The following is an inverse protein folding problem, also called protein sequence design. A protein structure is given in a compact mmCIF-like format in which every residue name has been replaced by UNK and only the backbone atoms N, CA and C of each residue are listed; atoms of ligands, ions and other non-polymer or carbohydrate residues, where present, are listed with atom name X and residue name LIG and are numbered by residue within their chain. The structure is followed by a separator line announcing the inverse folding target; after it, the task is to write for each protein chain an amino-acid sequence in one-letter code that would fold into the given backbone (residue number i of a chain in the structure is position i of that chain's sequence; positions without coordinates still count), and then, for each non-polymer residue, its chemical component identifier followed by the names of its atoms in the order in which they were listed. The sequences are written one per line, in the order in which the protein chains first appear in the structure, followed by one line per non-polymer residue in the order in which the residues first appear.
data_IF_993901628874
#
_entry.id   IF_993901628874
#
_cell.length_a   1.000
_cell.length_b   1.000
_cell.length_c   1.000
_cell.angle_alpha   90.00
_cell.angle_beta   90.00
_cell.angle_gamma   90.00
#
_symmetry.space_group_name_H-M   'P 1'
#
loop_
_entity.id
_entity.type
_entity.pdbx_description
1 polymer ?
#
# COMPACT_ATOMS: atom_id res chain seq x y z
N UNK A 1 -7.38 -18.74 -11.35
CA UNK A 1 -7.65 -17.78 -11.86
C UNK A 1 -6.63 -16.35 -11.46
N UNK A 2 -6.42 -15.72 -12.50
CA UNK A 2 -5.25 -14.23 -12.71
C UNK A 2 -5.41 -13.35 -12.44
N UNK A 3 -5.57 -12.14 -11.86
CA UNK A 3 -5.52 -11.25 -12.00
C UNK A 3 -4.80 -9.80 -11.91
N UNK A 4 -4.68 -8.55 -12.94
CA UNK A 4 -4.19 -8.02 -12.91
C UNK A 4 -4.60 -6.75 -11.92
N UNK A 5 -3.89 -6.43 -10.99
CA UNK A 5 -4.05 -5.33 -10.00
C UNK A 5 -3.62 -4.38 -9.75
N UNK A 6 -3.80 -3.45 -9.41
CA UNK A 6 -3.55 -1.86 -9.43
C UNK A 6 -3.16 -1.68 -8.05
N UNK A 7 -1.53 -0.99 -7.57
CA UNK A 7 -2.21 -0.37 -6.10
C UNK A 7 -3.10 0.13 -5.76
N UNK A 8 -3.22 0.47 -4.72
CA UNK A 8 -4.57 1.38 -4.40
C UNK A 8 -3.78 3.36 -4.72
N UNK A 9 -2.23 3.33 -4.39
CA UNK A 9 -1.72 4.38 -5.00
C UNK A 9 -1.96 4.72 -6.50
N UNK A 10 -1.93 3.60 -7.02
CA UNK A 10 -1.72 3.60 -8.74
C UNK A 10 -3.47 3.90 -9.48
N UNK A 11 -3.94 3.01 -8.15
CA UNK A 11 -5.75 3.53 -8.71
C UNK A 11 -5.91 4.76 -8.74
N UNK A 12 -6.07 5.16 -7.42
CA UNK A 12 -6.48 6.60 -6.96
C UNK A 12 -6.00 7.30 -7.92
N UNK A 13 -4.65 7.47 -8.27
CA UNK A 13 -4.20 8.25 -9.14
C UNK A 13 -4.40 7.92 -10.65
N UNK A 14 -4.89 7.50 -11.10
CA UNK A 14 -5.45 6.85 -12.55
C UNK A 14 -6.69 7.56 -12.48
N UNK A 15 -7.54 7.36 -11.54
CA UNK A 15 -9.22 7.72 -11.18
C UNK A 15 -8.60 9.52 -11.53
N UNK A 16 -8.23 10.05 -10.62
CA UNK A 16 -7.87 11.62 -10.36
C UNK A 16 -7.50 12.03 -12.08
N UNK A 17 -6.68 11.17 -12.55
CA UNK A 17 -6.02 11.84 -13.98
C UNK A 17 -7.66 11.48 -15.18
N UNK A 18 -8.44 10.47 -14.62
CA UNK A 18 -9.41 10.51 -15.78
C UNK A 18 -10.88 11.19 -15.73
N UNK A 19 -10.98 11.97 -14.42
CA UNK A 19 -11.77 12.86 -13.80
C UNK A 19 -11.29 13.93 -14.38
N UNK A 20 -9.93 14.09 -14.11
CA UNK A 20 -9.80 15.83 -14.52
C UNK A 20 -9.50 15.53 -16.43
N UNK A 21 -9.06 14.82 -17.17
CA UNK A 21 -9.27 14.56 -18.96
C UNK A 21 -10.54 14.69 -19.14
N UNK A 22 -11.53 14.20 -18.72
CA UNK A 22 -13.17 14.42 -18.64
C UNK A 22 -13.67 15.58 -18.28
N UNK A 23 -12.93 16.39 -17.27
CA UNK A 23 -13.81 17.40 -17.01
C UNK A 23 -13.14 18.48 -18.91
N UNK A 24 -11.72 18.51 -18.60
CA UNK A 24 -10.90 19.00 -19.76
C UNK A 24 -11.50 19.03 -20.88
N UNK A 25 -12.22 17.71 -21.47
CA UNK A 25 -12.82 17.64 -22.63
C UNK A 25 -14.24 17.93 -22.95
N UNK A 26 -14.60 18.21 -21.50
CA UNK A 26 -16.18 18.92 -21.36
C UNK A 26 -15.54 20.46 -22.04
N UNK A 27 -14.73 20.95 -21.87
CA UNK A 27 -14.35 22.39 -21.91
C UNK A 27 -14.63 22.94 -20.11
N UNK A 28 -14.40 22.02 -18.91
CA UNK A 28 -14.61 22.72 -17.94
C UNK A 28 -12.98 22.31 -16.97
N UNK A 29 -12.46 23.83 -16.87
CA UNK A 29 -11.52 23.59 -16.35
C UNK A 29 -11.42 24.08 -14.70
N UNK A 30 -12.74 24.53 -14.39
CA UNK A 30 -13.46 24.82 -13.04
C UNK A 30 -13.17 24.08 -12.10
N UNK A 31 -12.95 24.60 -10.96
CA UNK A 31 -13.13 23.23 -10.05
C UNK A 31 -14.12 22.53 -9.76
N UNK A 32 -13.76 21.19 -9.28
CA UNK A 32 -14.37 19.85 -9.43
C UNK A 32 -14.41 19.25 -7.81
N UNK A 33 -15.04 19.28 -7.31
CA UNK A 33 -15.41 18.22 -6.24
C UNK A 33 -14.73 17.08 -6.03
N UNK A 34 -14.95 16.38 -6.93
CA UNK A 34 -14.56 14.86 -7.26
C UNK A 34 -12.81 14.80 -8.22
N UNK A 35 -12.42 15.75 -8.38
CA UNK A 35 -10.86 15.75 -7.94
C UNK A 35 -10.61 15.80 -7.06
N UNK A 36 -10.95 17.03 -5.95
CA UNK A 36 -10.15 17.42 -4.56
C UNK A 36 -10.30 16.08 -3.93
N UNK A 37 -11.43 15.26 -3.89
CA UNK A 37 -11.91 13.95 -3.11
C UNK A 37 -10.84 13.05 -3.64
N UNK A 38 -10.51 12.56 -4.93
CA UNK A 38 -9.65 12.37 -5.64
C UNK A 38 -8.36 11.79 -4.89
N UNK A 39 -7.75 13.39 -4.97
CA UNK A 39 -7.15 14.46 -4.74
C UNK A 39 -6.44 14.30 -2.88
N UNK A 40 -7.68 14.66 -1.98
CA UNK A 40 -7.54 14.19 -0.66
C UNK A 40 -6.78 12.76 -0.50
N UNK A 41 -7.73 11.74 -0.86
CA UNK A 41 -7.04 10.20 -0.80
C UNK A 41 -5.57 9.78 -0.94
N UNK A 42 -5.21 10.58 -2.60
CA UNK A 42 -3.92 10.28 -2.90
C UNK A 42 -3.19 10.72 -1.78
N UNK A 43 -3.21 11.98 -1.44
CA UNK A 43 -2.62 13.06 -0.49
C UNK A 43 -2.43 11.71 0.90
N UNK A 44 -3.67 11.01 1.51
CA UNK A 44 -3.64 10.57 2.48
C UNK A 44 -2.97 9.61 3.00
N UNK A 45 -2.87 8.94 1.56
CA UNK A 45 -2.11 7.84 1.25
C UNK A 45 -0.70 7.75 1.07
N UNK A 46 -0.22 9.42 0.57
CA UNK A 46 1.01 9.56 0.83
C UNK A 46 1.57 9.65 1.98
N UNK A 47 0.78 10.32 2.86
CA UNK A 47 1.30 10.67 4.06
C UNK A 47 1.42 9.40 5.05
N UNK A 48 0.33 8.36 4.84
CA UNK A 48 0.94 6.88 5.16
C UNK A 48 1.87 5.89 5.03
N UNK A 49 2.14 6.01 3.29
CA UNK A 49 3.96 6.00 3.50
C UNK A 49 4.35 6.75 3.54
N UNK A 50 4.98 7.88 3.58
CA UNK A 50 6.16 8.91 4.10
C UNK A 50 5.78 8.15 5.87
N UNK A 51 5.10 7.91 6.29
CA UNK A 51 5.17 8.06 8.01
C UNK A 51 5.82 6.62 8.02
N UNK A 52 5.78 5.39 6.87
CA UNK A 52 6.00 3.99 7.48
C UNK A 52 7.14 3.92 7.08
N UNK A 53 7.83 4.97 6.25
CA UNK A 53 9.38 4.85 5.45
C UNK A 53 10.54 5.45 6.18
N UNK A 54 11.17 4.31 6.58
CA UNK A 54 12.26 4.04 7.12
C UNK A 54 13.69 5.51 7.08
N UNK A 55 13.32 6.22 6.24
CA UNK A 55 14.28 7.09 5.50
C UNK A 55 14.57 8.00 6.48
N UNK A 56 16.00 8.07 6.99
CA UNK A 56 16.41 9.14 7.85
C UNK A 56 16.70 10.24 6.86
N UNK A 57 16.36 10.48 5.59
CA UNK A 57 16.93 11.59 5.25
C UNK A 57 15.79 12.63 4.56
N UNK A 58 14.59 12.22 4.72
CA UNK A 58 13.18 12.76 4.54
C UNK A 58 12.27 13.01 5.32
N UNK A 59 12.82 13.90 6.79
CA UNK A 59 12.54 14.48 7.47
C UNK A 59 11.83 16.37 7.21
N UNK A 60 10.33 16.34 7.69
CA UNK A 60 9.20 16.72 7.50
C UNK A 60 8.45 17.23 8.19
N UNK A 61 7.05 17.86 7.76
CA UNK A 61 6.10 17.74 8.02
C UNK A 61 5.35 17.09 6.55
N UNK A 62 4.44 15.78 7.23
CA UNK A 62 3.95 15.03 6.33
C UNK A 62 3.28 14.88 5.32
N UNK A 63 2.50 15.96 5.67
CA UNK A 63 1.39 16.69 4.52
C UNK A 63 1.85 17.56 3.83
N UNK A 64 3.01 18.64 4.09
CA UNK A 64 3.55 19.24 2.90
C UNK A 64 4.25 18.56 2.32
N UNK A 65 5.46 17.61 2.67
CA UNK A 65 5.65 16.18 1.58
C UNK A 65 4.73 15.66 1.03
N UNK A 66 3.60 15.29 1.79
CA UNK A 66 2.68 14.24 0.69
C UNK A 66 2.40 15.54 -0.32
N UNK A 67 1.95 16.28 -0.01
CA UNK A 67 1.35 17.49 -0.74
C UNK A 67 1.86 17.52 -1.78
N UNK A 68 3.76 17.81 -2.01
CA UNK A 68 4.92 18.35 -3.06
C UNK A 68 4.72 16.65 -3.60
N UNK A 69 4.65 15.93 -3.22
CA UNK A 69 4.77 14.53 -3.92
C UNK A 69 3.76 14.11 -4.89
N UNK A 70 2.87 14.00 -4.42
CA UNK A 70 1.02 14.39 -5.37
C UNK A 70 1.34 15.27 -6.38
N UNK A 71 1.63 16.21 -6.17
CA UNK A 71 1.41 17.52 -6.94
C UNK A 71 2.52 17.08 -7.87
N UNK A 72 3.43 16.59 -7.98
CA UNK A 72 4.56 16.13 -9.24
C UNK A 72 4.13 14.61 -9.82
N UNK A 73 3.56 14.17 -9.19
CA UNK A 73 2.92 12.72 -9.60
C UNK A 73 2.17 12.47 -10.95
N UNK A 74 1.19 13.72 -9.95
CA UNK A 74 -0.27 14.25 -11.08
C UNK A 74 0.33 14.74 -12.38
N UNK A 75 1.12 16.05 -11.90
CA UNK A 75 1.34 16.63 -13.15
C UNK A 75 2.18 15.68 -13.96
N UNK A 76 3.08 15.08 -13.52
CA UNK A 76 3.89 14.32 -14.58
C UNK A 76 2.66 13.31 -15.29
N UNK A 77 1.15 12.93 -14.64
CA UNK A 77 1.12 11.85 -15.60
C UNK A 77 0.03 13.05 -16.28
N UNK A 78 -0.54 13.77 -16.16
CA UNK A 78 -1.25 14.87 -16.94
C UNK A 78 -0.22 15.33 -17.85
N UNK A 79 1.29 15.03 -18.03
CA UNK A 79 1.90 16.04 -18.83
C UNK A 79 1.82 14.55 -20.10
N UNK A 80 2.30 13.30 -19.74
CA UNK A 80 2.41 12.33 -20.18
C UNK A 80 0.56 12.08 -21.39
N UNK A 81 -0.26 12.74 -21.33
CA UNK A 81 -1.37 12.72 -21.64
C UNK A 81 -1.76 13.68 -22.35
N UNK A 82 -0.50 14.68 -22.33
CA UNK A 82 -1.15 16.34 -22.94
C UNK A 82 -2.02 16.93 -22.52
N UNK A 83 -2.19 16.88 -21.44
CA UNK A 83 -3.41 17.76 -20.41
C UNK A 83 -3.12 18.94 -19.36
N UNK A 84 -3.53 19.87 -19.77
CA UNK A 84 -3.59 21.18 -19.32
C UNK A 84 -4.49 21.45 -17.81
N UNK A 85 -4.36 21.47 -16.69
CA UNK A 85 -5.02 21.66 -15.87
C UNK A 85 -4.38 22.15 -14.72
N UNK A 86 -4.74 23.15 -13.88
CA UNK A 86 -4.95 23.80 -13.20
C UNK A 86 -4.70 23.32 -11.00
N UNK A 87 -3.49 22.64 -10.62
CA UNK A 87 -4.23 21.88 -9.14
C UNK A 87 -4.42 22.97 -8.27
N UNK A 88 -4.16 23.80 -8.48
CA UNK A 88 -3.52 25.27 -7.23
C UNK A 88 -5.12 24.96 -6.64
N UNK A 89 -6.16 25.10 -7.12
CA UNK A 89 -7.14 25.73 -6.57
C UNK A 89 -7.49 23.63 -5.48
N UNK A 90 -7.78 23.21 -6.04
CA UNK A 90 -7.89 21.68 -4.73
C UNK A 90 -6.80 21.61 -3.78
N UNK A 91 -5.32 21.82 -4.58
CA UNK A 91 -3.98 21.71 -3.40
C UNK A 91 -4.72 22.47 -2.06
N UNK A 92 -5.07 23.88 -2.08
CA UNK A 92 -5.31 24.90 -1.09
C UNK A 92 -6.61 24.30 0.06
N UNK A 93 -7.23 23.88 -0.84
CA UNK A 93 -8.82 23.29 0.18
C UNK A 93 -7.80 21.60 1.06
N UNK A 94 -7.50 21.08 0.11
CA UNK A 94 -6.72 19.89 0.46
C UNK A 94 -5.51 20.22 1.84
N UNK A 95 -4.85 21.43 1.73
CA UNK A 95 -3.78 21.37 2.64
C UNK A 95 -4.61 22.13 4.29
N UNK A 96 -5.75 22.41 3.75
CA UNK A 96 -6.56 23.31 5.08
C UNK A 96 -7.16 21.98 5.31
N UNK A 97 -7.70 21.21 4.95
CA UNK A 97 -8.74 19.95 5.43
C UNK A 97 -7.55 18.81 6.24
N UNK A 98 -6.42 18.60 6.04
CA UNK A 98 -5.54 17.58 6.28
C UNK A 98 -4.57 18.45 7.69
N UNK A 99 -4.71 19.82 7.76
CA UNK A 99 -3.73 20.42 8.18
C UNK A 99 -3.05 19.63 9.95
N UNK A 100 -4.55 19.19 10.60
CA UNK A 100 -4.46 18.36 11.43
C UNK A 100 -4.25 16.88 11.77
N UNK A 101 -4.53 16.22 10.70
CA UNK A 101 -4.10 15.02 10.65
C UNK A 101 -2.63 14.94 10.28
N UNK A 102 -2.57 15.60 9.06
CA UNK A 102 -0.58 16.04 9.17
C UNK A 102 0.15 15.48 10.15
N UNK A 103 -0.50 16.81 10.89
CA UNK A 103 1.07 16.75 12.28
C UNK A 103 0.42 15.60 12.94
N UNK A 104 -0.55 15.24 13.16
CA UNK A 104 -0.94 13.80 13.96
C UNK A 104 -0.12 12.13 13.52
N UNK A 105 -0.32 12.65 12.02
CA UNK A 105 0.67 11.42 10.99
C UNK A 105 2.17 11.49 11.74
N UNK A 106 2.94 13.05 11.54
CA UNK A 106 4.17 13.34 11.72
C UNK A 106 4.51 12.78 12.99
N UNK A 107 3.51 13.31 14.05
CA UNK A 107 3.95 12.86 15.72
C UNK A 107 4.34 11.94 15.42
N UNK A 108 3.17 10.77 15.15
CA UNK A 108 3.48 9.18 15.23
C UNK A 108 4.58 8.58 14.12
N UNK A 109 4.87 9.20 12.98
CA UNK A 109 6.10 9.10 12.54
C UNK A 109 7.56 9.45 13.36
N UNK A 110 7.26 10.17 14.64
CA UNK A 110 8.62 10.25 14.88
C UNK A 110 8.47 9.60 16.52
N UNK A 111 7.06 9.07 16.78
CA UNK A 111 7.42 7.91 17.98
C UNK A 111 7.49 6.49 17.01
N UNK A 112 6.88 6.16 15.92
CA UNK A 112 7.52 4.94 14.98
C UNK A 112 9.12 4.61 14.98
N UNK A 113 9.79 6.38 14.69
CA UNK A 113 11.34 6.06 14.75
C UNK A 113 12.26 6.06 15.55
N UNK A 114 11.60 6.58 16.95
CA UNK A 114 12.31 6.05 18.14
C UNK A 114 11.97 4.64 18.58
N UNK A 115 10.80 3.88 18.23
CA UNK A 115 10.54 2.72 18.69
C UNK A 115 11.40 1.61 18.08
N UNK A 116 11.54 2.19 16.82
CA UNK A 116 12.69 1.23 15.56
C UNK A 116 14.08 1.60 16.11
N UNK A 117 14.29 2.66 16.58
CA UNK A 117 15.92 3.16 16.86
C UNK A 117 16.22 2.27 18.52
N UNK A 118 15.64 1.70 19.15
CA UNK A 118 15.34 1.05 20.46
C UNK A 118 14.84 -0.18 20.46
N UNK A 119 14.93 -0.97 19.12
CA UNK A 119 14.07 -2.38 18.67
C UNK A 119 13.08 -3.11 19.25
N UNK A 120 11.76 -2.02 19.63
CA UNK A 120 11.02 -2.09 20.31
C UNK A 120 10.06 -2.99 19.65
N UNK A 121 10.42 -2.98 18.17
CA UNK A 121 9.10 -3.14 17.60
C UNK A 121 9.64 -4.05 16.44
N UNK A 122 8.78 -5.24 15.45
CA UNK A 122 9.47 -5.88 14.84
C UNK A 122 9.88 -5.25 13.38
N UNK A 123 10.47 -5.45 12.06
CA UNK A 123 11.23 -4.94 11.30
C UNK A 123 10.28 -5.42 9.86
N UNK A 124 10.00 -3.94 9.09
CA UNK A 124 9.72 -4.68 7.53
C UNK A 124 10.88 -5.07 6.81
N UNK A 125 10.42 -6.42 6.43
CA UNK A 125 11.35 -7.06 5.65
C UNK A 125 11.00 -7.24 4.46
N UNK A 126 11.93 -6.23 3.61
CA UNK A 126 12.03 -6.49 1.99
C UNK A 126 12.37 -7.69 1.61
N UNK A 127 11.47 -8.68 1.58
CA UNK A 127 11.62 -10.24 1.05
C UNK A 127 11.68 -10.32 -0.16
N UNK A 128 13.01 -11.08 -1.00
CA UNK A 128 13.18 -10.99 -2.36
C UNK A 128 13.32 -9.86 -3.75
N UNK A 129 14.91 -9.68 -4.11
CA UNK A 129 14.88 -9.10 -5.10
C UNK A 129 14.59 -10.29 -6.31
N UNK A 130 14.03 -11.64 -6.09
CA UNK A 130 14.19 -12.69 -6.83
C UNK A 130 13.28 -13.20 -6.91
N UNK A 131 12.06 -13.05 -6.41
CA UNK A 131 10.66 -13.66 -6.79
C UNK A 131 10.41 -13.08 -7.65
N UNK A 132 9.24 -13.41 -8.74
CA UNK A 132 8.11 -13.18 -9.56
C UNK A 132 8.13 -11.78 -9.78
N UNK A 133 7.57 -11.40 -8.38
CA UNK A 133 6.99 -9.79 -8.34
C UNK A 133 7.60 -9.61 -6.96
N UNK A 134 8.20 -8.67 -6.68
CA UNK A 134 8.67 -8.41 -5.56
C UNK A 134 7.84 -7.63 -4.48
N UNK A 135 7.74 -8.56 -3.00
CA UNK A 135 7.16 -7.79 -1.92
C UNK A 135 7.59 -7.88 -0.67
N UNK A 136 6.83 -7.51 0.51
CA UNK A 136 7.42 -7.18 1.18
C UNK A 136 6.62 -7.69 3.06
N UNK A 137 7.35 -8.62 3.57
CA UNK A 137 7.12 -9.00 5.14
C UNK A 137 7.06 -8.27 5.95
N UNK A 138 6.07 -7.87 6.73
CA UNK A 138 5.74 -6.83 8.04
C UNK A 138 5.42 -7.46 9.32
N UNK A 139 6.18 -7.52 10.08
CA UNK A 139 5.59 -8.22 11.43
C UNK A 139 4.75 -6.79 12.46
N UNK A 140 3.81 -7.54 12.84
CA UNK A 140 3.05 -6.42 13.63
C UNK A 140 3.35 -6.91 14.98
N UNK A 141 3.22 -5.47 15.92
CA UNK A 141 3.49 -6.07 17.41
C UNK A 141 5.32 -5.54 18.08
N UNK A 142 5.14 -5.78 19.25
CA UNK A 142 6.25 -5.54 19.63
C UNK A 142 7.50 -6.60 19.42
N UNK A 143 8.92 -6.17 19.15
CA UNK A 143 9.63 -7.18 18.90
C UNK A 143 9.70 -8.64 19.68
N UNK A 144 9.30 -8.87 20.92
CA UNK A 144 9.29 -9.77 21.72
C UNK A 144 7.52 -10.54 22.30
N UNK A 145 6.70 -10.26 21.12
CA UNK A 145 5.73 -10.14 21.27
C UNK A 145 4.82 -10.09 19.82
N UNK A 146 4.87 -10.62 18.55
CA UNK A 146 4.87 -10.62 17.48
C UNK A 146 2.97 -11.23 17.13
N UNK A 147 2.23 -10.18 17.07
CA UNK A 147 0.81 -10.74 17.28
C UNK A 147 -0.05 -10.56 15.44
N UNK A 148 0.81 -10.43 14.33
CA UNK A 148 0.84 -11.17 13.50
C UNK A 148 1.73 -10.68 12.45
N UNK A 149 1.84 -11.55 10.92
CA UNK A 149 2.67 -11.46 10.15
C UNK A 149 1.71 -10.63 8.94
N UNK A 150 2.18 -9.50 8.30
CA UNK A 150 1.54 -9.43 6.47
C UNK A 150 2.52 -9.49 5.45
N UNK A 151 1.92 -9.91 4.45
CA UNK A 151 3.10 -9.88 2.93
C UNK A 151 2.11 -9.19 2.37
N UNK A 152 2.57 -8.34 1.37
CA UNK A 152 2.27 -7.29 0.81
C UNK A 152 2.80 -6.89 -0.83
N UNK A 153 2.23 -6.92 -1.56
CA UNK A 153 3.24 -6.87 -2.83
C UNK A 153 3.68 -5.52 -2.99
N UNK A 154 5.02 -5.43 -3.87
CA UNK A 154 5.05 -4.11 -4.07
C UNK A 154 5.66 -3.78 -5.69
N UNK A 155 4.55 -3.40 -5.60
CA UNK A 155 4.59 -2.28 -7.15
C UNK A 155 3.21 -1.53 -7.69
N UNK A 156 3.33 -1.27 -8.54
CA UNK A 156 2.41 -0.21 -9.17
C UNK A 156 1.57 -1.21 -9.75
N UNK A 157 1.54 -2.17 -10.27
CA UNK A 157 1.13 -3.28 -10.78
C UNK A 157 1.43 -4.31 -10.58
N UNK A 158 0.84 -5.69 -10.68
CA UNK A 158 1.03 -7.31 -9.92
C UNK A 158 -0.33 -8.04 -10.55
N UNK A 159 0.36 -8.86 -10.46
CA UNK A 159 -0.66 -10.44 -10.75
C UNK A 159 -0.88 -10.91 -9.63
N UNK A 160 -2.04 -11.29 -9.17
CA UNK A 160 -2.75 -12.24 -8.15
C UNK A 160 -2.56 -13.38 -8.80
N UNK A 161 -1.88 -14.40 -8.90
CA UNK A 161 -2.43 -16.24 -9.39
C UNK A 161 -3.19 -17.16 -8.17
N UNK A 162 -4.19 -16.59 -8.22
CA UNK A 162 -5.04 -17.23 -6.96
C UNK A 162 -5.34 -18.75 -7.83
N UNK A 163 -4.79 -19.09 -9.04
CA UNK A 163 -5.23 -20.63 -9.24
C UNK A 163 -4.50 -21.63 -8.70
N UNK A 164 -2.96 -21.36 -8.61
CA UNK A 164 -1.55 -22.01 -7.72
C UNK A 164 -1.64 -21.98 -6.32
N UNK A 165 -2.41 -21.24 -5.91
CA UNK A 165 -2.86 -20.95 -4.35
C UNK A 165 -4.18 -22.21 -3.75
N UNK A 166 -4.94 -21.69 -4.89
CA UNK A 166 -6.12 -23.04 -4.80
C UNK A 166 -5.73 -24.51 -5.12
N UNK A 167 -4.76 -24.52 -5.91
CA UNK A 167 -4.24 -26.10 -6.82
C UNK A 167 -3.84 -26.82 -5.58
N UNK A 168 -3.00 -25.71 -4.17
CA UNK A 168 -2.04 -26.27 -3.36
C UNK A 168 -3.06 -26.45 -1.72
N UNK A 169 -3.93 -25.46 -1.90
CA UNK A 169 -4.31 -25.47 -0.24
C UNK A 169 -5.78 -25.55 -0.35
N UNK A 170 -6.34 -26.40 0.69
CA UNK A 170 -8.08 -26.13 1.02
C UNK A 170 -8.73 -24.22 1.02
N UNK A 171 -9.51 -23.67 0.30
CA UNK A 171 -9.46 -22.38 0.21
C UNK A 171 -10.94 -22.02 0.71
N UNK A 172 -11.45 -21.39 1.69
CA UNK A 172 -12.64 -21.07 2.20
C UNK A 172 -12.84 -19.60 1.77
N UNK A 173 -14.27 -19.32 1.05
CA UNK A 173 -14.85 -18.01 0.94
C UNK A 173 -15.53 -18.00 -0.84
N UNK A 174 -16.63 -17.58 -0.96
CA UNK A 174 -16.82 -17.07 -2.58
C UNK A 174 -17.00 -16.16 -3.46
N UNK A 175 -16.17 -15.11 -2.07
CA UNK A 175 -15.37 -14.01 -2.40
C UNK A 175 -14.32 -13.20 -1.49
N UNK A 176 -13.76 -12.30 -1.38
CA UNK A 176 -12.57 -11.55 -0.48
C UNK A 176 -13.48 -11.77 0.33
N UNK A 177 -12.77 -11.50 1.24
CA UNK A 177 -11.53 -12.04 2.18
C UNK A 177 -11.61 -13.59 1.83
N UNK A 178 -10.65 -13.98 1.20
CA UNK A 178 -9.97 -16.08 1.30
C UNK A 178 -9.79 -16.10 2.25
N UNK A 179 -10.28 -17.21 2.86
CA UNK A 179 -9.41 -17.82 4.06
C UNK A 179 -8.63 -19.19 3.59
N UNK A 180 -7.70 -20.00 4.16
CA UNK A 180 -6.94 -21.21 3.75
C UNK A 180 -5.87 -21.49 4.85
N UNK A 181 -5.83 -22.70 4.80
CA UNK A 181 -5.42 -23.65 5.80
C UNK A 181 -3.60 -24.44 5.67
N UNK A 182 -2.83 -24.06 5.70
CA UNK A 182 -1.43 -24.66 5.36
C UNK A 182 -0.74 -24.99 7.12
N UNK A 183 -0.97 -26.40 6.75
CA UNK A 183 -0.17 -26.94 7.97
C UNK A 183 -0.54 -26.82 8.99
N UNK A 184 -2.07 -26.47 9.52
CA UNK A 184 -2.69 -25.94 10.71
C UNK A 184 -2.69 -24.53 10.84
N UNK A 185 -2.18 -23.63 10.04
CA UNK A 185 -1.55 -22.35 9.94
C UNK A 185 -2.68 -21.92 9.13
N UNK A 186 -3.73 -20.99 9.69
CA UNK A 186 -4.57 -19.91 9.03
C UNK A 186 -4.50 -18.76 8.50
N UNK A 187 -4.23 -18.29 7.17
CA UNK A 187 -3.97 -17.37 6.31
C UNK A 187 -5.01 -16.45 5.83
N UNK A 188 -5.31 -15.64 5.82
CA UNK A 188 -6.00 -15.22 4.79
C UNK A 188 -6.04 -14.04 3.40
N UNK A 189 -6.05 -14.36 2.21
CA UNK A 189 -5.68 -13.25 1.21
C UNK A 189 -7.02 -12.08 1.62
N UNK A 190 -6.88 -10.53 1.49
CA UNK A 190 -7.85 -10.04 1.22
C UNK A 190 -7.51 -9.18 -0.61
N UNK A 191 -8.56 -8.37 -0.64
CA UNK A 191 -9.07 -7.81 -2.36
C UNK A 191 -7.77 -7.09 -2.92
N UNK A 192 -7.16 -6.72 -2.10
CA UNK A 192 -5.91 -5.74 -2.57
C UNK A 192 -4.56 -7.08 -2.56
N UNK A 193 -4.81 -8.11 -2.22
CA UNK A 193 -3.65 -9.03 -2.67
C UNK A 193 -2.88 -9.36 -1.25
N UNK A 194 -3.43 -8.48 0.07
CA UNK A 194 -2.38 -8.46 1.18
C UNK A 194 -2.75 -10.14 1.90
N UNK A 195 -1.84 -10.92 2.18
CA UNK A 195 -2.06 -12.17 2.73
C UNK A 195 -1.68 -11.83 4.57
N UNK A 196 -2.44 -12.22 5.56
CA UNK A 196 -2.43 -11.70 6.79
C UNK A 196 -2.26 -13.05 7.40
N UNK A 197 -1.65 -13.11 8.50
CA UNK A 197 -1.88 -14.64 9.75
C UNK A 197 -2.00 -13.77 11.24
N UNK A 198 -2.70 -14.40 11.65
CA UNK A 198 -2.53 -13.98 13.14
C UNK A 198 -1.47 -14.54 13.87
N UNK A 199 -0.51 -14.31 14.49
CA UNK A 199 0.43 -14.60 15.48
C UNK A 199 0.29 -14.88 16.79
N UNK A 200 -0.73 -14.37 17.28
CA UNK A 200 -1.00 -14.11 18.33
C UNK A 200 -0.55 -15.38 19.49
N UNK A 201 0.19 -15.13 20.64
CA UNK A 201 0.75 -15.92 21.59
C UNK A 201 1.17 -17.60 20.46
N UNK A 202 1.79 -17.46 19.47
CA UNK A 202 2.58 -18.26 18.53
C UNK A 202 4.17 -18.68 19.40
N UNK A 203 4.22 -19.93 20.02
CA UNK A 203 5.63 -20.20 20.10
C UNK A 203 6.84 -19.57 19.11
N UNK A 204 7.81 -19.03 19.51
CA UNK A 204 8.98 -18.71 18.65
C UNK A 204 9.00 -19.63 17.45
N UNK A 205 9.21 -20.88 17.60
CA UNK A 205 9.27 -21.86 16.66
C UNK A 205 8.16 -22.09 15.27
N UNK A 206 7.09 -21.94 15.99
CA UNK A 206 5.85 -21.31 15.28
C UNK A 206 5.98 -19.96 14.74
N UNK A 207 6.07 -19.06 14.65
CA UNK A 207 6.50 -17.43 14.20
C UNK A 207 7.36 -18.29 13.27
N UNK A 208 8.94 -18.54 13.46
CA UNK A 208 9.06 -19.13 11.92
C UNK A 208 8.77 -19.36 11.29
N UNK A 209 7.96 -20.57 11.34
CA UNK A 209 7.09 -21.48 9.96
C UNK A 209 6.57 -20.38 10.02
N UNK A 210 5.59 -20.21 10.34
CA UNK A 210 4.29 -19.44 9.96
C UNK A 210 5.12 -18.36 8.78
N UNK A 211 6.32 -17.40 9.21
CA UNK A 211 6.97 -16.60 8.73
C UNK A 211 7.44 -16.83 6.99
N UNK A 212 8.16 -18.52 7.16
CA UNK A 212 8.32 -19.08 6.26
C UNK A 212 7.28 -19.42 5.00
N UNK A 213 6.02 -19.81 5.70
CA UNK A 213 5.01 -19.93 4.83
C UNK A 213 4.59 -19.54 4.44
N UNK A 214 4.70 -17.93 4.94
CA UNK A 214 3.73 -16.95 4.50
C UNK A 214 4.57 -16.54 3.07
N UNK A 215 6.37 -16.47 3.22
CA UNK A 215 6.81 -16.13 2.23
C UNK A 215 6.66 -17.20 0.96
N UNK A 216 6.64 -18.30 1.21
CA UNK A 216 6.39 -19.55 0.05
C UNK A 216 4.95 -19.46 -0.61
N UNK A 217 4.00 -18.42 -0.10
CA UNK A 217 2.77 -18.42 -0.44
C UNK A 217 2.59 -17.08 -1.06
N UNK A 218 3.09 -16.12 -0.84
CA UNK A 218 3.43 -15.05 -1.27
C UNK A 218 4.22 -15.08 -2.59
N UNK A 219 5.20 -15.60 -2.41
CA UNK A 219 5.61 -16.25 -4.03
C UNK A 219 4.96 -16.37 -5.06
N UNK A 220 3.94 -17.55 -4.69
CA UNK A 220 3.14 -18.69 -5.59
C UNK A 220 2.07 -17.55 -6.06
N UNK A 221 1.50 -16.54 -5.01
CA UNK A 221 0.59 -15.42 -4.81
C UNK A 221 0.77 -14.28 -6.01
N UNK A 222 2.25 -13.92 -6.08
CA UNK A 222 2.15 -12.81 -6.48
C UNK A 222 3.00 -12.94 -8.14
N UNK A 223 2.26 -12.79 -8.76
CA UNK A 223 3.15 -12.62 -10.15
C UNK A 223 3.49 -11.35 -11.43
N UNK A 224 4.52 -11.20 -11.86
CA UNK A 224 4.79 -10.06 -12.62
C UNK A 224 3.49 -9.81 -13.43
N UNK A 225 3.58 -8.66 -13.92
CA UNK A 225 2.66 -8.32 -14.78
C UNK A 225 3.31 -8.30 -15.73
N UNK A 226 3.22 -8.63 -17.18
CA UNK A 226 3.46 -8.71 -18.10
C UNK A 226 3.64 -7.50 -18.79
N UNK A 227 4.23 -6.74 -19.17
CA UNK A 227 4.21 -5.27 -19.49
C UNK A 227 3.69 -5.56 -21.42
N UNK A 228 2.51 -5.28 -21.72
CA UNK A 228 1.91 -4.75 -22.82
C UNK A 228 2.06 -3.23 -23.29
#
# INVERSE_FOLDING_TARGET
MRFKLLSQEEFILQNVVELIQSSVERGSQTYSSAVEFGLTELVKEQMRRIAQENNTQRWGDALELALLDVRQKVEKRLAEHNIRFDLKPHLGGIETALKYPGKEVTELRGKLARSRGTNRIGERKRIASEAQAPFEITEVGLQNSIEALIAAPVGKVYELNLEEVWQSYEVEGDWFPFQFVVEELEFVIDDDGTVFISTENFPEKLLVEARETLVLLAERLYGRSASH
#
